data_IF_387649641281
#
_entry.id   IF_387649641281
#
_cell.length_a   1.000
_cell.length_b   1.000
_cell.length_c   1.000
_cell.angle_alpha   90.00
_cell.angle_beta   90.00
_cell.angle_gamma   90.00
#
_symmetry.space_group_name_H-M   'P 1'
#
loop_
_entity.id
_entity.type
_entity.pdbx_description
1 polymer ?
#
# COMPACT_ATOMS: atom_id res chain seq x y z
N UNK A 1 3.35 -7.22 -27.53
CA UNK A 1 2.55 -6.00 -27.12
C UNK A 1 1.81 -6.26 -25.81
N UNK A 2 2.05 -4.78 -24.58
CA UNK A 2 1.55 -5.16 -23.75
C UNK A 2 -0.08 -4.72 -23.65
N UNK A 3 -0.82 -5.38 -22.94
CA UNK A 3 -1.90 -4.87 -22.73
C UNK A 3 -2.27 -3.26 -21.41
N UNK A 4 -3.54 -2.63 -21.73
CA UNK A 4 -3.48 -1.31 -20.87
C UNK A 4 -3.41 -1.92 -19.23
N UNK A 5 -3.75 -3.35 -18.80
CA UNK A 5 -3.67 -3.41 -16.89
C UNK A 5 -1.77 -3.64 -17.27
N UNK A 6 -1.40 -4.65 -18.30
CA UNK A 6 -0.11 -4.77 -17.81
C UNK A 6 0.87 -3.28 -17.50
N UNK A 7 0.36 -2.43 -18.78
CA UNK A 7 1.00 -0.92 -18.64
C UNK A 7 0.84 -0.38 -17.12
N UNK A 8 -0.30 -0.38 -16.31
CA UNK A 8 -0.91 -0.10 -15.07
C UNK A 8 0.34 -0.69 -14.18
N UNK A 9 0.19 -1.87 -13.98
CA UNK A 9 0.57 -2.50 -13.22
C UNK A 9 2.64 -2.59 -13.45
N UNK A 10 2.87 -1.74 -14.61
CA UNK A 10 4.49 -1.59 -14.68
C UNK A 10 4.27 0.00 -14.10
N UNK A 11 3.84 0.51 -14.38
CA UNK A 11 3.67 1.98 -14.10
C UNK A 11 3.28 2.18 -12.35
N UNK A 12 2.47 1.11 -12.13
CA UNK A 12 2.45 1.07 -10.10
C UNK A 12 4.07 0.51 -9.70
N UNK A 13 4.47 -0.32 -10.73
CA UNK A 13 5.39 -0.70 -9.71
C UNK A 13 6.77 0.50 -9.92
N UNK A 14 6.80 1.35 -10.83
CA UNK A 14 7.94 2.36 -11.24
C UNK A 14 7.80 3.27 -9.77
N UNK A 15 6.42 3.97 -9.55
CA UNK A 15 5.65 3.99 -8.17
C UNK A 15 6.09 3.74 -7.04
N UNK A 16 6.14 2.39 -6.71
CA UNK A 16 6.19 1.92 -5.56
C UNK A 16 7.68 2.24 -5.23
N UNK A 17 8.46 1.71 -6.71
CA UNK A 17 10.01 1.94 -6.42
C UNK A 17 10.37 3.07 -6.04
N UNK A 18 10.00 4.08 -6.37
CA UNK A 18 10.38 5.61 -6.37
C UNK A 18 9.84 6.11 -4.92
N UNK A 19 8.28 5.71 -4.21
CA UNK A 19 7.78 6.11 -3.24
C UNK A 19 7.58 5.52 -2.14
N UNK A 20 7.91 3.74 -2.47
CA UNK A 20 7.29 3.06 -1.01
C UNK A 20 8.22 2.26 -0.92
N UNK A 21 9.42 1.68 -1.69
CA UNK A 21 10.22 1.17 -1.30
C UNK A 21 11.40 1.14 -0.69
N UNK A 22 11.27 2.65 -0.01
CA UNK A 22 12.24 2.85 1.31
C UNK A 22 11.65 2.38 2.74
N UNK A 23 10.25 2.37 2.79
CA UNK A 23 9.76 2.04 4.11
C UNK A 23 9.04 -0.05 3.87
N UNK A 24 8.63 -0.14 2.77
CA UNK A 24 8.32 -1.56 2.55
C UNK A 24 9.10 -2.57 1.77
N UNK A 25 8.71 -3.71 2.15
CA UNK A 25 9.47 -4.89 1.44
C UNK A 25 7.92 -5.95 0.41
N UNK A 26 8.68 -6.25 -0.39
CA UNK A 26 7.68 -7.27 -1.34
C UNK A 26 7.75 -8.34 -1.06
N UNK A 27 8.83 -8.90 -0.42
CA UNK A 27 9.24 -9.96 0.34
C UNK A 27 8.19 -10.56 1.04
N UNK A 28 7.66 -11.46 1.28
CA UNK A 28 6.57 -12.35 2.89
C UNK A 28 7.49 -12.42 3.73
N UNK A 29 7.31 -11.54 4.87
CA UNK A 29 8.08 -11.61 6.24
C UNK A 29 8.71 -10.51 6.61
N UNK A 30 8.97 -9.90 5.50
CA UNK A 30 10.26 -8.99 5.38
C UNK A 30 9.59 -7.76 5.93
N UNK A 31 10.20 -6.97 7.22
CA UNK A 31 9.33 -5.97 7.40
C UNK A 31 10.30 -4.60 7.52
N UNK A 32 10.39 -4.04 6.93
CA UNK A 32 11.06 -2.63 7.62
C UNK A 32 10.37 -1.67 8.13
N UNK A 33 10.58 -0.23 7.82
CA UNK A 33 10.19 0.87 8.66
C UNK A 33 8.37 0.08 8.62
N UNK A 34 7.85 0.47 7.47
CA UNK A 34 6.66 -0.44 7.45
C UNK A 34 6.41 -1.78 7.00
N UNK A 35 5.25 -2.45 7.24
CA UNK A 35 5.41 -3.88 6.91
C UNK A 35 5.60 -4.16 5.58
N UNK A 36 5.59 -5.79 5.59
CA UNK A 36 6.13 -6.04 4.24
C UNK A 36 4.51 -6.03 3.49
N UNK A 37 4.51 -5.74 2.45
CA UNK A 37 3.29 -5.56 1.40
C UNK A 37 3.02 -6.61 0.43
N UNK A 38 3.96 -7.80 0.63
CA UNK A 38 3.23 -8.87 0.02
C UNK A 38 1.84 -9.60 0.29
N UNK A 39 0.71 -9.79 -0.43
CA UNK A 39 -0.25 -10.31 0.24
C UNK A 39 -1.36 -9.23 0.53
N UNK A 40 -0.65 -7.83 0.49
CA UNK A 40 -1.61 -6.72 0.89
C UNK A 40 -3.12 -6.55 0.51
N UNK A 41 -3.14 -6.70 -1.20
CA UNK A 41 -4.40 -6.73 -1.55
C UNK A 41 -5.35 -8.02 -0.71
N UNK A 42 -6.36 -7.98 -0.31
CA UNK A 42 -7.14 -8.70 0.05
C UNK A 42 -6.82 -9.18 1.66
N UNK A 43 -5.98 -8.40 2.30
CA UNK A 43 -5.70 -8.89 3.78
C UNK A 43 -6.70 -7.77 4.90
N UNK A 44 -7.13 -7.89 6.11
CA UNK A 44 -7.06 -6.83 6.80
C UNK A 44 -5.63 -5.92 7.26
N UNK A 45 -6.05 -4.58 7.13
CA UNK A 45 -5.35 -4.01 7.98
C UNK A 45 -4.88 -4.30 9.07
N UNK A 46 -3.41 -4.31 9.67
CA UNK A 46 -2.76 -4.17 10.92
C UNK A 46 -2.69 -5.95 11.14
N UNK A 47 -2.75 -6.64 9.85
CA UNK A 47 -2.81 -8.05 10.25
C UNK A 47 -1.84 -8.97 10.12
N UNK A 48 -0.42 -8.00 9.11
CA UNK A 48 0.58 -9.21 8.90
C UNK A 48 1.39 -9.25 10.46
N UNK A 49 1.29 -10.82 10.39
CA UNK A 49 2.52 -11.52 11.77
C UNK A 49 3.93 -10.57 11.71
N UNK A 50 4.03 -10.20 12.73
CA UNK A 50 5.46 -10.09 12.66
C UNK A 50 6.12 -8.49 12.79
N UNK A 51 4.79 -7.63 12.63
CA UNK A 51 5.06 -6.34 12.56
C UNK A 51 4.62 -5.77 13.57
N UNK A 52 4.68 -4.35 14.33
CA UNK A 52 4.35 -3.79 15.56
C UNK A 52 3.51 -2.54 14.49
N UNK A 53 2.17 -2.81 14.28
CA UNK A 53 1.42 -1.83 13.47
C UNK A 53 1.09 -0.74 15.23
N UNK A 54 0.64 0.46 14.75
CA UNK A 54 0.00 1.51 15.40
C UNK A 54 -1.19 1.12 15.87
N UNK A 55 -2.22 1.32 16.77
CA UNK A 55 -3.20 1.41 17.46
C UNK A 55 -4.19 1.56 16.05
N UNK A 56 -4.43 2.29 15.86
CA UNK A 56 -4.91 3.54 14.90
C UNK A 56 -4.91 2.16 13.47
N UNK A 57 -3.96 1.84 13.06
CA UNK A 57 -4.28 0.31 11.95
C UNK A 57 -4.35 -1.01 12.50
N UNK A 58 -4.41 -1.10 13.98
CA UNK A 58 -5.08 -2.44 14.06
C UNK A 58 -6.26 -2.56 14.45
N UNK A 59 -6.84 -1.14 14.78
CA UNK A 59 -8.23 -1.12 15.00
C UNK A 59 -9.15 -0.09 13.62
N UNK A 60 -8.64 -0.20 12.71
CA UNK A 60 -9.22 0.16 11.29
C UNK A 60 -10.01 -0.26 10.71
N UNK A 61 -10.05 -1.86 10.69
CA UNK A 61 -11.35 -2.85 10.74
C UNK A 61 -11.64 -2.56 9.11
N UNK A 62 -10.69 -2.38 8.05
CA UNK A 62 -10.52 -2.59 7.00
C UNK A 62 -9.71 -3.42 6.19
N UNK A 63 -10.58 -4.31 5.05
CA UNK A 63 -9.56 -5.64 3.94
C UNK A 63 -9.07 -4.08 3.03
N UNK A 64 -7.94 -5.17 2.74
CA UNK A 64 -7.76 -3.53 1.56
C UNK A 64 -8.44 -4.32 0.39
N UNK A 65 -8.93 -3.42 -0.33
CA UNK A 65 -9.16 -4.01 -1.84
C UNK A 65 -7.96 -2.59 -2.51
N UNK A 66 -8.87 -2.65 -3.96
CA UNK A 66 -8.30 -1.72 -4.68
C UNK A 66 -8.95 -0.39 -4.26
N UNK A 67 -9.86 -0.12 -4.55
CA UNK A 67 -10.93 0.96 -4.30
C UNK A 67 -10.72 1.89 -2.61
N UNK A 68 -10.37 1.21 -1.58
CA UNK A 68 -9.97 1.54 -0.31
C UNK A 68 -8.73 2.07 -0.20
N UNK A 69 -7.27 0.73 -1.17
CA UNK A 69 -6.18 1.01 -0.72
C UNK A 69 -5.67 2.51 -1.75
N UNK A 70 -6.35 2.55 -2.86
CA UNK A 70 -6.55 4.34 -3.39
C UNK A 70 -6.66 5.21 -2.56
N UNK A 71 -7.88 5.40 -1.94
CA UNK A 71 -8.07 6.73 -0.83
C UNK A 71 -6.68 6.62 0.24
N UNK A 72 -6.48 5.30 0.64
CA UNK A 72 -5.82 5.43 1.59
C UNK A 72 -4.30 6.03 0.79
N UNK A 73 -3.63 5.69 -0.21
CA UNK A 73 -2.47 6.32 -0.89
C UNK A 73 -3.04 7.38 -1.12
N UNK A 74 -4.01 8.10 -1.25
CA UNK A 74 -4.19 9.68 -1.80
C UNK A 74 -4.52 10.54 -0.65
N UNK A 75 -4.39 10.19 0.63
CA UNK A 75 -4.76 10.40 1.61
C UNK A 75 -4.57 9.71 2.77
N UNK A 76 -2.90 9.55 3.07
CA UNK A 76 -3.36 8.26 4.48
C UNK A 76 -3.27 9.11 5.82
N UNK A 77 -2.97 9.96 6.05
CA UNK A 77 -3.51 10.90 7.24
C UNK A 77 -5.00 10.40 7.33
N UNK A 78 -5.80 11.18 6.13
CA UNK A 78 -7.35 11.18 6.60
C UNK A 78 -8.31 9.42 6.16
N UNK A 79 -7.27 8.88 5.96
CA UNK A 79 -7.87 7.79 5.59
C UNK A 79 -8.09 6.70 6.96
N UNK A 80 -6.94 7.20 7.47
CA UNK A 80 -6.79 5.96 8.95
C UNK A 80 -5.99 7.22 10.02
N UNK A 81 -6.69 7.74 10.57
CA UNK A 81 -6.33 8.43 10.98
C UNK A 81 -5.31 8.11 12.74
N UNK A 82 -4.28 8.78 12.92
CA UNK A 82 -3.59 8.41 13.74
C UNK A 82 -2.42 7.20 13.39
N UNK A 83 -1.94 6.85 11.99
CA UNK A 83 -1.46 5.94 11.63
C UNK A 83 -0.29 6.47 11.37
N UNK A 84 1.04 5.49 11.32
CA UNK A 84 2.49 6.38 11.42
C UNK A 84 3.00 6.85 10.16
N UNK A 85 2.19 6.14 9.22
CA UNK A 85 2.90 6.34 7.46
C UNK A 85 2.10 8.47 7.46
N UNK A 86 1.20 8.21 8.10
CA UNK A 86 0.41 9.40 7.60
C UNK A 86 1.54 10.89 8.19
N UNK A 87 2.42 10.73 8.78
CA UNK A 87 3.31 11.55 9.03
C UNK A 87 4.70 11.54 8.23
N UNK A 88 5.10 10.64 7.41
CA UNK A 88 6.08 10.35 6.77
C UNK A 88 5.51 10.33 5.23
N UNK A 89 4.55 9.94 4.62
CA UNK A 89 4.40 9.78 3.31
C UNK A 89 2.47 11.04 3.16
N UNK A 90 3.18 12.02 2.12
CA UNK A 90 1.73 12.71 1.67
C UNK A 90 1.01 12.09 1.08
N UNK A 91 1.16 11.09 0.82
CA UNK A 91 0.06 10.63 -0.61
C UNK A 91 0.56 10.81 -2.02
N UNK A 92 0.05 9.97 -2.83
CA UNK A 92 0.09 10.20 -4.46
C UNK A 92 -1.00 11.42 -5.01
N UNK A 93 -0.55 11.62 -5.77
CA UNK A 93 -1.13 13.24 -6.47
C UNK A 93 -2.50 12.75 -7.19
N UNK A 94 -3.07 11.69 -7.73
CA UNK A 94 -3.68 11.75 -8.47
C UNK A 94 -4.38 10.19 -7.95
N UNK A 95 -5.65 9.77 -8.84
CA UNK A 95 -6.44 8.39 -8.27
C UNK A 95 -5.65 7.61 -8.94
N UNK A 96 -5.04 8.03 -10.34
CA UNK A 96 -4.52 6.98 -11.49
C UNK A 96 -3.20 6.66 -11.17
N UNK A 97 -2.52 7.53 -10.53
CA UNK A 97 -1.80 6.91 -9.30
C UNK A 97 -1.78 5.59 -8.36
N UNK A 98 -2.56 6.29 -7.92
CA UNK A 98 -3.26 5.55 -6.58
C UNK A 98 -3.08 3.55 -7.15
N UNK A 99 -4.37 3.75 -8.54
CA UNK A 99 -4.57 2.90 -8.94
C UNK A 99 -3.50 1.96 -9.94
N UNK A 100 -2.51 2.64 -10.01
CA UNK A 100 -1.56 1.79 -10.78
C UNK A 100 -0.56 0.84 -9.79
N UNK A 101 -0.35 2.15 -8.60
CA UNK A 101 0.44 1.22 -7.59
C UNK A 101 -0.25 0.05 -6.91
N UNK A 102 -2.19 0.22 -6.87
CA UNK A 102 -3.09 -0.69 -5.91
C UNK A 102 -3.11 -2.00 -7.55
N UNK A 103 -2.95 -1.96 -8.33
CA UNK A 103 -2.85 -2.93 -9.42
C UNK A 103 -1.30 -3.79 -9.15
N UNK A 104 -0.26 -2.98 -8.94
CA UNK A 104 1.29 -3.71 -8.82
C UNK A 104 0.91 -4.59 -7.54
N UNK A 105 0.39 -4.06 -6.47
CA UNK A 105 0.40 -4.61 -5.19
C UNK A 105 -0.87 -6.20 -5.51
N UNK A 106 -1.38 -5.93 -5.72
CA UNK A 106 -2.13 -7.09 -6.07
C UNK A 106 -2.09 -8.36 -6.91
N UNK A 107 -0.23 -7.84 -7.76
CA UNK A 107 0.26 -9.51 -8.09
C UNK A 107 1.48 -9.67 -7.07
N UNK A 108 1.27 -8.99 -5.99
CA UNK A 108 2.18 -9.93 -5.31
C UNK A 108 1.46 -10.66 -4.18
N UNK A 109 1.97 -11.95 -4.69
CA UNK A 109 0.85 -13.18 -3.74
C UNK A 109 1.47 -14.21 -4.06
#
# INVERSE_FOLDING_TARGET
STTAEQRKVLAGKQLFDSACMACHSIKAGEHGIGPSLFGVIGRMAGSAPGYAYSDAMRNAGVTWITENMVKHLMDTRGFIPGNRMGSMFKGVSTSNDGDSIAAYLATLK
#
